data_IF_014607480549
#
_entry.id   IF_014607480549
#
_cell.length_a   1.000
_cell.length_b   1.000
_cell.length_c   1.000
_cell.angle_alpha   90.00
_cell.angle_beta   90.00
_cell.angle_gamma   90.00
#
_symmetry.space_group_name_H-M   'P 1'
#
loop_
_entity.id
_entity.type
_entity.pdbx_description
1 polymer ?
#
# COMPACT_ATOMS: atom_id res chain seq x y z
N UNK A 1 9.47 -41.49 -5.55
CA UNK A 1 8.47 -40.20 -5.70
C UNK A 1 8.03 -40.33 -4.18
N UNK A 2 9.02 -39.27 -3.01
CA UNK A 2 8.86 -38.98 -1.96
C UNK A 2 7.78 -37.92 -1.77
N UNK A 3 6.57 -38.16 -0.92
CA UNK A 3 5.72 -37.33 -0.45
C UNK A 3 6.31 -36.59 0.56
N UNK A 4 6.83 -35.65 0.70
CA UNK A 4 7.30 -34.79 1.96
C UNK A 4 6.32 -34.30 2.82
N UNK A 5 6.00 -35.67 3.77
CA UNK A 5 4.99 -35.35 5.07
C UNK A 5 5.08 -34.04 5.42
N UNK A 6 3.61 -33.03 5.53
CA UNK A 6 3.15 -32.33 6.06
C UNK A 6 4.10 -32.43 7.70
N UNK A 7 4.89 -31.41 7.97
CA UNK A 7 5.47 -31.13 9.76
C UNK A 7 4.24 -30.85 10.74
N UNK A 8 4.21 -31.98 11.62
CA UNK A 8 2.82 -31.83 12.52
C UNK A 8 3.88 -30.30 13.39
N UNK A 9 2.89 -29.91 13.26
CA UNK A 9 3.31 -28.58 14.48
C UNK A 9 3.10 -28.74 15.64
N UNK A 10 3.45 -28.86 17.47
CA UNK A 10 3.67 -29.37 18.43
C UNK A 10 2.00 -28.30 19.10
N UNK A 11 1.09 -29.15 19.41
CA UNK A 11 -0.06 -28.08 19.83
C UNK A 11 0.09 -26.53 20.89
N UNK A 12 1.38 -26.72 21.71
CA UNK A 12 1.80 -25.72 21.92
C UNK A 12 2.69 -24.51 21.15
N UNK A 13 3.28 -24.70 20.58
CA UNK A 13 4.07 -23.99 19.31
C UNK A 13 3.21 -22.55 18.54
N UNK A 14 1.55 -22.76 18.69
CA UNK A 14 1.33 -21.80 17.83
C UNK A 14 0.95 -21.01 18.83
N UNK A 15 0.06 -21.37 20.22
CA UNK A 15 0.50 -19.83 21.18
C UNK A 15 1.32 -19.73 22.15
N UNK A 16 2.34 -20.19 21.74
CA UNK A 16 4.01 -19.94 21.91
C UNK A 16 4.61 -18.73 21.14
N UNK A 17 4.17 -18.99 20.16
CA UNK A 17 4.17 -17.93 18.64
C UNK A 17 3.92 -16.61 19.23
N UNK A 18 2.61 -17.04 18.98
CA UNK A 18 1.22 -15.63 19.33
C UNK A 18 2.00 -14.68 20.87
N UNK A 19 2.50 -15.59 21.87
CA UNK A 19 2.89 -14.75 23.30
C UNK A 19 4.00 -14.21 22.82
N UNK A 20 4.85 -14.45 22.24
CA UNK A 20 6.70 -13.91 21.47
C UNK A 20 5.52 -12.39 20.60
N UNK A 21 4.93 -12.59 19.84
CA UNK A 21 4.39 -11.75 18.93
C UNK A 21 4.07 -10.38 19.94
N UNK A 22 3.08 -11.07 20.85
CA UNK A 22 2.45 -9.71 21.42
C UNK A 22 3.58 -9.27 22.28
N UNK A 23 4.13 -9.62 22.81
CA UNK A 23 5.55 -9.21 23.65
C UNK A 23 6.01 -8.36 22.88
N UNK A 24 6.42 -8.36 21.00
CA UNK A 24 7.46 -8.14 20.59
C UNK A 24 6.58 -6.22 20.54
N UNK A 25 5.27 -6.62 20.20
CA UNK A 25 4.30 -5.38 19.82
C UNK A 25 4.43 -4.56 21.35
N UNK A 26 4.27 -4.91 22.32
CA UNK A 26 4.45 -4.16 23.94
C UNK A 26 6.04 -3.46 23.91
N UNK A 27 6.99 -4.49 23.17
CA UNK A 27 8.18 -3.85 23.20
C UNK A 27 9.12 -2.64 22.67
N UNK A 28 8.34 -2.53 21.35
CA UNK A 28 8.33 -1.55 20.49
C UNK A 28 7.66 -1.48 19.21
N UNK A 29 6.93 -0.10 18.83
CA UNK A 29 6.16 -0.18 17.71
C UNK A 29 7.25 -0.33 16.29
N UNK A 30 6.73 -1.18 15.62
CA UNK A 30 7.27 -1.39 14.23
C UNK A 30 6.94 0.19 13.73
N UNK A 31 7.85 0.33 12.58
CA UNK A 31 8.16 2.10 12.21
C UNK A 31 6.35 1.53 11.54
N UNK A 32 5.81 2.38 10.94
CA UNK A 32 4.51 3.09 10.44
C UNK A 32 3.92 2.27 8.89
N UNK A 33 4.14 1.59 8.62
CA UNK A 33 3.63 0.84 6.98
C UNK A 33 2.66 2.07 6.14
N UNK A 34 3.00 2.34 4.98
CA UNK A 34 1.69 2.61 4.42
C UNK A 34 0.59 1.57 4.16
N UNK A 35 -0.54 2.41 3.95
CA UNK A 35 -1.90 1.20 4.03
C UNK A 35 -1.82 0.27 2.75
N UNK A 36 -1.21 0.78 1.62
CA UNK A 36 -0.45 0.28 0.85
C UNK A 36 -0.06 -0.99 0.61
N UNK A 37 0.98 -0.85 1.56
CA UNK A 37 1.83 -2.29 1.63
C UNK A 37 1.19 -3.57 2.18
N UNK A 38 -0.36 -3.37 2.78
CA UNK A 38 -0.78 -4.64 2.79
C UNK A 38 -1.49 -5.32 1.84
N UNK A 39 -1.58 -6.57 1.93
CA UNK A 39 -2.14 -7.57 1.10
C UNK A 39 -3.21 -7.20 0.39
N UNK A 40 -4.33 -6.79 1.57
CA UNK A 40 -5.52 -6.79 1.21
C UNK A 40 -5.84 -5.55 0.92
N UNK A 41 -4.44 -4.85 -0.38
CA UNK A 41 -5.19 -3.27 -0.65
C UNK A 41 -5.04 -3.35 -2.40
N UNK A 42 -6.22 -3.01 -3.20
CA UNK A 42 -6.46 -2.58 -4.10
C UNK A 42 -6.70 -1.84 -4.83
N UNK A 43 -5.65 -0.62 -5.53
CA UNK A 43 -5.43 0.68 -5.75
C UNK A 43 -6.72 1.17 -6.59
N UNK A 44 -7.18 0.11 -7.48
CA UNK A 44 -8.40 1.16 -8.43
C UNK A 44 -9.17 0.97 -7.67
N UNK A 45 -9.70 -0.09 -6.96
CA UNK A 45 -10.90 -0.53 -6.17
C UNK A 45 -10.91 0.70 -4.74
N UNK A 46 -9.56 0.76 -4.49
CA UNK A 46 -9.96 1.99 -3.35
C UNK A 46 -10.46 3.30 -4.22
N UNK A 47 -9.52 3.57 -5.25
CA UNK A 47 -10.06 5.15 -5.81
C UNK A 47 -11.48 4.86 -6.10
N UNK A 48 -12.19 3.64 -6.90
CA UNK A 48 -13.67 3.80 -7.20
C UNK A 48 -14.47 3.82 -6.10
N UNK A 49 -14.15 3.34 -4.65
CA UNK A 49 -14.81 3.56 -3.55
C UNK A 49 -14.70 4.86 -3.06
N UNK A 50 -13.52 5.41 -3.51
CA UNK A 50 -13.61 6.82 -3.30
C UNK A 50 -14.27 8.07 -3.57
N UNK A 51 -14.86 8.08 -5.12
CA UNK A 51 -15.16 8.72 -5.81
C UNK A 51 -16.51 8.40 -5.58
N UNK A 52 -17.25 7.01 -4.87
CA UNK A 52 -18.63 6.77 -4.38
C UNK A 52 -18.92 7.76 -3.58
N UNK A 53 -17.69 7.36 -2.43
CA UNK A 53 -17.93 8.45 -0.92
C UNK A 53 -18.40 9.71 -1.00
N UNK A 54 -17.63 10.21 -2.13
CA UNK A 54 -17.65 11.90 -1.84
C UNK A 54 -18.85 12.26 -2.96
N UNK A 55 -19.56 11.08 -2.75
CA UNK A 55 -20.66 11.25 -4.16
C UNK A 55 -20.80 12.09 -5.62
N UNK A 56 -19.24 11.50 -6.07
CA UNK A 56 -18.48 12.36 -7.13
C UNK A 56 -18.34 11.36 -8.65
N UNK A 57 -18.95 10.35 -8.58
CA UNK A 57 -18.78 8.73 -9.38
C UNK A 57 -18.70 8.62 -10.92
N UNK A 58 -18.75 9.99 -11.27
CA UNK A 58 -18.72 10.22 -12.48
C UNK A 58 -17.15 11.11 -13.00
N UNK A 59 -16.59 11.68 -11.69
CA UNK A 59 -15.13 12.05 -11.84
C UNK A 59 -13.45 11.12 -12.18
N UNK A 60 -12.92 11.69 -13.62
CA UNK A 60 -12.29 11.09 -13.75
C UNK A 60 -11.32 10.01 -13.26
N UNK A 61 -11.13 8.91 -13.41
CA UNK A 61 -9.74 8.24 -12.35
C UNK A 61 -8.78 8.77 -12.41
N UNK A 62 -7.89 9.22 -13.94
CA UNK A 62 -6.74 10.13 -13.76
C UNK A 62 -7.03 11.12 -13.25
N UNK A 63 -7.88 12.20 -12.81
CA UNK A 63 -8.18 13.12 -12.52
C UNK A 63 -7.82 12.90 -10.85
N UNK A 64 -8.57 11.95 -10.00
CA UNK A 64 -8.55 11.88 -8.91
C UNK A 64 -6.97 11.10 -8.43
N UNK A 65 -6.14 10.41 -9.05
CA UNK A 65 -5.34 9.91 -8.91
C UNK A 65 -4.39 11.60 -8.90
N UNK A 66 -4.11 12.05 -9.91
CA UNK A 66 -3.61 12.77 -10.05
C UNK A 66 -3.77 13.92 -8.70
N UNK A 67 -4.44 14.40 -8.06
CA UNK A 67 -5.04 15.47 -7.12
C UNK A 67 -4.52 14.72 -5.92
N UNK A 68 -4.55 13.02 -5.88
CA UNK A 68 -4.31 12.49 -4.72
C UNK A 68 -2.76 12.05 -4.37
N UNK A 69 -2.12 12.57 -5.79
CA UNK A 69 -0.51 12.58 -5.44
C UNK A 69 0.30 13.69 -5.45
N UNK A 70 0.95 13.53 -4.85
CA UNK A 70 1.97 14.56 -4.39
C UNK A 70 3.24 14.58 -4.85
N UNK A 71 3.74 15.91 -5.20
CA UNK A 71 5.42 16.29 -5.65
C UNK A 71 6.57 15.21 -4.70
N UNK A 72 6.28 15.50 -3.44
CA UNK A 72 6.86 14.93 -2.27
C UNK A 72 7.29 12.83 -2.74
N UNK A 73 5.97 12.21 -3.56
CA UNK A 73 6.02 11.02 -3.36
C UNK A 73 7.45 10.86 -4.48
N UNK A 74 7.16 11.30 -5.60
CA UNK A 74 8.43 11.10 -6.37
C UNK A 74 10.09 11.02 -6.08
N UNK A 75 10.25 11.56 -4.75
CA UNK A 75 11.08 12.27 -4.14
C UNK A 75 11.39 11.01 -2.89
N UNK A 76 10.70 9.80 -3.15
CA UNK A 76 11.30 8.54 -1.74
C UNK A 76 12.17 8.31 -2.52
N UNK A 77 13.28 7.46 -1.53
CA UNK A 77 14.18 6.65 -1.67
C UNK A 77 13.52 5.10 -2.22
N UNK A 78 12.41 4.81 -1.51
CA UNK A 78 11.62 3.45 -1.91
C UNK A 78 11.35 3.81 -3.43
N UNK A 79 10.99 4.70 -4.37
CA UNK A 79 11.15 4.88 -5.16
C UNK A 79 12.20 4.39 -6.71
N UNK A 80 13.12 5.41 -5.74
CA UNK A 80 14.26 5.32 -6.69
C UNK A 80 14.91 3.47 -7.04
N UNK A 81 14.40 2.90 -5.85
CA UNK A 81 14.93 1.68 -6.07
C UNK A 81 14.07 0.50 -6.14
N UNK A 82 13.56 0.73 -7.17
CA UNK A 82 12.53 0.01 -7.61
C UNK A 82 11.86 -1.28 -6.73
N UNK A 83 11.57 -0.52 -5.31
CA UNK A 83 10.86 -1.67 -4.33
C UNK A 83 9.98 -2.05 -4.84
N UNK A 84 8.99 -2.95 -4.42
CA UNK A 84 8.21 -4.05 -4.96
C UNK A 84 6.61 -3.34 -4.87
N UNK A 85 6.76 -2.18 -4.12
CA UNK A 85 5.27 -1.57 -3.59
C UNK A 85 5.22 -0.08 -3.73
N UNK A 86 5.53 0.34 -4.66
CA UNK A 86 5.57 2.18 -5.01
C UNK A 86 3.95 1.77 -6.10
N UNK A 87 3.15 2.53 -5.66
CA UNK A 87 1.76 3.07 -6.53
C UNK A 87 1.73 4.42 -7.00
N UNK A 88 1.70 5.52 -7.98
CA UNK A 88 0.45 6.30 -8.94
C UNK A 88 0.11 5.58 -10.02
N UNK A 89 -0.78 3.73 -9.82
CA UNK A 89 -1.18 3.12 -10.82
C UNK A 89 -0.27 2.54 -11.67
N UNK A 90 1.36 2.46 -11.40
CA UNK A 90 2.07 1.81 -11.83
C UNK A 90 2.15 1.53 -13.63
N UNK A 91 3.13 2.99 -14.38
CA UNK A 91 3.26 2.64 -15.03
C UNK A 91 5.01 2.70 -15.29
N UNK A 92 5.00 1.73 -16.24
CA UNK A 92 6.77 1.15 -16.48
C UNK A 92 7.47 2.27 -16.77
N UNK A 93 7.00 3.88 -17.00
CA UNK A 93 7.93 4.71 -17.34
C UNK A 93 7.29 6.15 -16.24
N UNK A 94 7.94 6.56 -15.43
CA UNK A 94 7.62 7.63 -14.66
C UNK A 94 7.67 9.12 -15.45
N UNK A 95 8.08 9.08 -16.51
CA UNK A 95 8.22 10.21 -17.99
C UNK A 95 7.23 11.17 -17.53
N UNK A 96 6.02 11.45 -17.31
CA UNK A 96 5.36 12.01 -17.37
C UNK A 96 5.04 12.41 -15.21
N UNK A 97 5.73 12.94 -14.67
CA UNK A 97 5.60 13.03 -13.11
C UNK A 97 4.31 14.20 -13.07
N UNK A 98 3.14 13.94 -13.14
CA UNK A 98 1.56 14.57 -12.84
C UNK A 98 1.50 14.68 -11.18
N UNK A 99 1.30 15.59 -10.84
CA UNK A 99 1.07 16.40 -9.63
C UNK A 99 -0.13 17.11 -9.04
N UNK A 100 -0.14 16.85 -7.72
CA UNK A 100 -1.58 17.65 -7.64
C UNK A 100 -1.62 19.33 -7.32
N UNK A 101 -0.06 20.04 -7.90
CA UNK A 101 0.29 21.93 -7.63
C UNK A 101 -1.13 21.93 -8.45
N UNK A 102 -1.26 21.60 -9.86
CA UNK A 102 -2.07 22.63 -10.38
C UNK A 102 -3.31 22.61 -9.90
N UNK A 103 -3.95 21.56 -9.36
CA UNK A 103 -5.59 21.38 -9.15
C UNK A 103 -5.58 21.94 -7.50
N UNK A 104 -4.43 22.31 -6.58
CA UNK A 104 -4.31 22.85 -5.62
C UNK A 104 -4.81 24.39 -6.04
N UNK A 105 -3.85 24.87 -7.01
CA UNK A 105 -4.83 26.44 -7.67
C UNK A 105 -5.79 26.51 -7.85
N UNK A 106 -6.81 25.85 -8.04
CA UNK A 106 -7.84 25.79 -8.39
C UNK A 106 -9.08 25.46 -7.72
N UNK A 107 -8.75 24.69 -6.34
CA UNK A 107 -10.04 24.51 -5.34
C UNK A 107 -8.88 23.91 -4.33
#
# INVERSE_FOLDING_TARGET
MTFKGRFIRARWERPYLKDLYHRRMLAGAEPLLSRSAYPNWNYDSEIYAFGHRIDAPETDKDVLIRALTDSSFYQRADIAEESSNAQPSKQESYEIKEHNKQLIQLG
#
